data_IF_491317319598
#
_entry.id   IF_491317319598
#
_cell.length_a   1.000
_cell.length_b   1.000
_cell.length_c   1.000
_cell.angle_alpha   90.00
_cell.angle_beta   90.00
_cell.angle_gamma   90.00
#
_symmetry.space_group_name_H-M   'P 1'
#
loop_
_entity.id
_entity.type
_entity.pdbx_description
1 polymer ?
#
# COMPACT_ATOMS: atom_id res chain seq x y z
N UNK A 1 -35.06 -21.40 1.68
CA UNK A 1 -34.10 -20.71 1.65
C UNK A 1 -32.67 -20.78 2.27
N UNK A 2 -32.23 -21.75 2.71
CA UNK A 2 -30.93 -22.22 3.12
C UNK A 2 -29.99 -22.23 1.68
N UNK A 3 -30.68 -23.33 0.86
CA UNK A 3 -30.22 -23.81 -0.36
C UNK A 3 -29.42 -22.88 -1.42
N UNK A 4 -30.61 -21.47 -1.37
CA UNK A 4 -30.36 -19.96 -2.20
C UNK A 4 -28.89 -19.43 -1.69
N UNK A 5 -28.99 -19.33 -0.03
CA UNK A 5 -27.76 -19.05 0.37
C UNK A 5 -26.37 -19.65 0.50
N UNK A 6 -26.77 -20.93 0.35
CA UNK A 6 -25.03 -21.63 0.07
C UNK A 6 -25.05 -21.43 -1.53
N UNK A 7 -25.75 -21.80 -2.62
CA UNK A 7 -25.36 -20.92 -3.56
C UNK A 7 -25.11 -20.14 -4.28
N UNK A 8 -25.64 -19.04 -3.50
CA UNK A 8 -25.23 -17.49 -3.70
C UNK A 8 -23.66 -17.51 -2.81
N UNK A 9 -23.03 -18.22 -1.77
CA UNK A 9 -21.94 -17.65 -1.50
C UNK A 9 -21.10 -18.40 -2.33
N UNK A 10 -21.40 -19.93 -2.61
CA UNK A 10 -20.53 -20.57 -3.39
C UNK A 10 -20.10 -19.74 -5.09
N UNK A 11 -21.22 -19.04 -5.36
CA UNK A 11 -20.89 -18.08 -6.79
C UNK A 11 -20.06 -17.34 -6.64
N UNK A 12 -20.48 -16.38 -5.42
CA UNK A 12 -19.46 -15.37 -4.93
C UNK A 12 -18.17 -16.03 -4.67
N UNK A 13 -17.91 -17.08 -3.82
CA UNK A 13 -16.72 -17.89 -3.81
C UNK A 13 -15.84 -18.11 -5.07
N UNK A 14 -16.54 -18.48 -6.07
CA UNK A 14 -15.59 -19.07 -7.49
C UNK A 14 -15.49 -17.79 -7.72
N UNK A 15 -16.14 -16.86 -8.08
CA UNK A 15 -16.17 -15.51 -9.14
C UNK A 15 -15.23 -15.28 -8.14
N UNK A 16 -14.80 -14.55 -6.67
CA UNK A 16 -13.54 -14.10 -6.08
C UNK A 16 -12.26 -14.90 -6.84
N UNK A 17 -12.34 -15.78 -6.28
CA UNK A 17 -11.35 -17.27 -6.83
C UNK A 17 -10.65 -16.83 -8.36
N UNK A 18 -11.59 -17.02 -9.35
CA UNK A 18 -11.35 -16.36 -10.63
C UNK A 18 -10.78 -15.30 -10.74
N UNK A 19 -11.13 -14.45 -9.51
CA UNK A 19 -10.54 -12.77 -9.56
C UNK A 19 -9.15 -13.03 -9.40
N UNK A 20 -8.85 -13.58 -8.25
CA UNK A 20 -7.76 -13.54 -7.70
C UNK A 20 -6.56 -14.49 -7.92
N UNK A 21 -7.31 -15.65 -8.87
CA UNK A 21 -6.46 -16.21 -10.20
C UNK A 21 -5.95 -15.63 -10.94
N UNK A 22 -6.21 -14.60 -11.37
CA UNK A 22 -5.59 -13.86 -12.70
C UNK A 22 -5.32 -12.66 -12.11
N UNK A 23 -5.32 -11.95 -10.84
CA UNK A 23 -5.00 -10.85 -10.63
C UNK A 23 -3.72 -10.95 -9.39
N UNK A 24 -3.41 -12.45 -8.84
CA UNK A 24 -2.78 -12.86 -8.07
C UNK A 24 -1.89 -13.99 -8.75
N UNK A 25 -2.22 -14.48 -10.02
CA UNK A 25 -1.77 -15.51 -10.77
C UNK A 25 -0.11 -14.42 -11.56
N UNK A 26 0.21 -15.79 -12.52
CA UNK A 26 1.54 -15.29 -12.96
C UNK A 26 1.18 -13.92 -14.33
N UNK A 27 0.63 -13.69 -14.54
CA UNK A 27 0.05 -12.43 -15.14
C UNK A 27 0.21 -11.17 -14.42
N UNK A 28 -0.60 -11.21 -13.11
CA UNK A 28 -0.42 -10.19 -12.33
C UNK A 28 1.16 -10.03 -11.75
N UNK A 29 1.53 -10.85 -11.15
CA UNK A 29 2.95 -11.16 -10.94
C UNK A 29 3.82 -10.15 -12.01
N UNK A 30 4.18 -10.73 -13.29
CA UNK A 30 4.75 -10.74 -14.31
C UNK A 30 4.52 -8.58 -14.90
N UNK A 31 3.35 -8.40 -14.34
CA UNK A 31 3.13 -7.04 -14.59
C UNK A 31 3.48 -6.31 -13.45
N UNK A 32 3.60 -6.79 -12.09
CA UNK A 32 4.24 -5.99 -10.98
C UNK A 32 5.74 -6.28 -11.27
N UNK A 33 6.55 -7.18 -11.41
CA UNK A 33 7.99 -7.20 -11.49
C UNK A 33 8.32 -6.80 -13.08
N UNK A 34 7.96 -6.81 -14.02
CA UNK A 34 8.00 -5.48 -15.27
C UNK A 34 7.61 -4.48 -14.70
N UNK A 35 7.07 -3.36 -14.13
CA UNK A 35 6.62 -2.60 -14.02
C UNK A 35 7.97 -1.76 -13.31
N UNK A 36 8.05 -2.57 -11.34
CA UNK A 36 9.07 -2.21 -10.94
C UNK A 36 10.46 -2.50 -11.33
N UNK A 37 10.66 -3.15 -12.77
CA UNK A 37 11.98 -3.63 -13.57
C UNK A 37 12.17 -2.13 -14.53
N UNK A 38 11.06 -1.77 -15.24
CA UNK A 38 10.92 -0.72 -16.04
C UNK A 38 11.06 0.53 -15.67
N UNK A 39 10.52 0.63 -14.06
CA UNK A 39 10.98 2.02 -13.54
C UNK A 39 12.30 2.09 -12.90
N UNK A 40 12.86 0.91 -12.29
CA UNK A 40 14.41 0.86 -11.94
C UNK A 40 15.63 1.22 -13.07
N UNK A 41 14.45 0.67 -14.35
CA UNK A 41 15.68 1.19 -15.25
C UNK A 41 15.82 2.32 -16.14
N UNK A 42 14.46 2.91 -16.59
CA UNK A 42 14.25 4.70 -16.54
C UNK A 42 14.91 5.82 -15.22
N UNK A 43 14.76 5.38 -14.24
CA UNK A 43 15.67 5.80 -13.49
C UNK A 43 17.31 5.61 -12.92
N UNK A 44 17.55 4.64 -14.01
CA UNK A 44 19.26 4.70 -13.37
C UNK A 44 19.11 3.39 -12.54
N UNK A 45 18.53 3.17 -11.74
CA UNK A 45 18.84 2.13 -10.62
C UNK A 45 19.35 3.01 -9.27
N UNK A 46 18.31 3.86 -9.30
CA UNK A 46 18.36 4.96 -8.46
C UNK A 46 18.66 4.32 -7.10
N UNK A 47 17.72 2.97 -6.52
CA UNK A 47 17.97 2.63 -5.03
C UNK A 47 19.58 2.22 -4.66
N UNK A 48 20.14 1.89 -6.03
CA UNK A 48 22.05 1.37 -5.59
C UNK A 48 22.42 2.42 -5.34
N UNK A 49 22.56 3.38 -7.13
CA UNK A 49 23.26 4.15 -7.50
C UNK A 49 23.57 5.65 -6.36
N UNK A 50 22.50 5.99 -5.68
CA UNK A 50 22.49 7.36 -5.22
C UNK A 50 22.21 6.34 -3.75
N UNK A 51 21.98 4.97 -3.21
CA UNK A 51 22.29 4.91 -1.73
C UNK A 51 22.01 5.01 -0.52
N UNK A 52 23.30 5.91 -1.01
CA UNK A 52 24.53 6.68 0.53
C UNK A 52 23.81 8.44 0.48
N UNK A 53 23.30 8.48 -0.94
CA UNK A 53 22.61 9.65 -0.37
C UNK A 53 21.30 9.94 0.13
N UNK A 54 20.67 8.98 -0.41
CA UNK A 54 19.41 9.12 0.16
C UNK A 54 19.39 8.41 1.81
N UNK A 55 20.28 7.82 2.24
CA UNK A 55 20.11 7.09 3.95
C UNK A 55 21.12 8.48 4.62
N UNK A 56 21.80 8.84 3.63
CA UNK A 56 22.43 10.30 4.39
C UNK A 56 21.22 11.52 5.02
N UNK A 57 20.31 11.63 3.80
CA UNK A 57 19.35 12.56 3.76
C UNK A 57 17.65 12.33 4.45
N UNK A 58 17.61 11.10 4.53
CA UNK A 58 16.63 10.35 4.99
C UNK A 58 17.20 9.98 6.61
N UNK A 59 18.00 8.86 6.76
CA UNK A 59 17.71 8.41 7.97
C UNK A 59 18.96 9.21 9.07
N UNK A 60 20.07 9.30 8.26
CA UNK A 60 20.69 10.46 8.81
C UNK A 60 20.58 11.99 9.02
N UNK A 61 19.82 12.30 8.70
CA UNK A 61 19.10 13.67 8.66
C UNK A 61 17.99 13.78 9.54
N UNK A 62 17.50 12.66 10.07
CA UNK A 62 16.95 12.90 11.35
C UNK A 62 17.55 13.05 12.90
N UNK A 63 19.14 12.25 12.71
CA UNK A 63 19.84 12.64 13.61
C UNK A 63 20.45 13.71 13.72
N UNK A 64 20.89 14.94 12.44
CA UNK A 64 21.84 15.86 12.34
C UNK A 64 20.22 16.88 12.19
N UNK A 65 19.23 17.20 11.81
CA UNK A 65 18.85 18.11 11.73
C UNK A 65 17.45 18.27 12.44
N UNK A 66 17.24 19.09 12.97
CA UNK A 66 16.20 19.69 13.83
C UNK A 66 15.30 19.92 13.31
N UNK A 67 15.18 20.48 12.15
CA UNK A 67 14.32 21.32 11.35
C UNK A 67 13.40 20.08 10.75
N UNK A 68 13.68 18.78 10.60
CA UNK A 68 13.14 17.91 10.09
C UNK A 68 12.15 17.31 11.28
N UNK A 69 12.62 16.91 12.63
CA UNK A 69 11.54 16.92 13.84
C UNK A 69 11.10 17.43 14.01
N UNK A 70 10.94 19.50 14.39
CA UNK A 70 10.39 20.47 14.02
C UNK A 70 9.04 20.13 13.58
N UNK A 71 7.95 20.37 14.37
CA UNK A 71 6.48 20.78 14.05
C UNK A 71 6.39 22.03 13.10
N UNK A 72 6.07 21.75 11.60
CA UNK A 72 6.12 22.85 10.77
C UNK A 72 4.82 23.85 11.53
N UNK A 73 5.44 25.09 10.88
CA UNK A 73 4.33 26.03 11.65
C UNK A 73 2.86 25.54 11.14
N UNK A 74 2.23 26.27 11.92
CA UNK A 74 0.50 25.82 11.86
C UNK A 74 0.38 26.83 10.24
N UNK A 75 0.75 27.96 9.66
CA UNK A 75 0.82 28.69 8.41
C UNK A 75 0.46 28.04 7.34
N UNK A 76 1.14 26.34 7.43
CA UNK A 76 1.37 26.33 5.84
C UNK A 76 0.83 24.52 5.56
N UNK A 77 -0.04 24.24 7.00
CA UNK A 77 -0.94 22.99 7.28
C UNK A 77 0.16 21.50 6.57
N UNK A 78 1.28 22.17 6.48
CA UNK A 78 2.47 20.43 6.10
C UNK A 78 2.62 19.67 7.32
N UNK A 79 2.52 18.66 7.06
CA UNK A 79 3.19 17.45 8.14
C UNK A 79 5.03 17.33 8.49
N UNK A 80 5.39 17.61 8.69
CA UNK A 80 7.20 17.68 9.10
C UNK A 80 7.06 16.21 8.59
N UNK A 81 8.85 16.15 8.09
CA UNK A 81 8.99 14.75 7.23
C UNK A 81 9.29 13.40 8.28
N UNK A 82 9.42 13.83 9.45
CA UNK A 82 9.70 12.73 10.42
C UNK A 82 7.74 12.33 10.70
N UNK A 83 7.23 12.98 10.40
CA UNK A 83 5.54 12.68 10.98
C UNK A 83 4.79 12.24 9.84
N UNK A 84 5.57 12.72 8.68
CA UNK A 84 5.17 12.02 7.28
C UNK A 84 6.01 10.16 7.08
N UNK A 85 6.83 9.63 7.99
CA UNK A 85 7.72 8.66 8.01
C UNK A 85 6.68 7.76 8.78
N UNK A 86 6.59 8.49 10.18
CA UNK A 86 5.83 8.12 11.11
C UNK A 86 4.24 7.54 10.87
N UNK A 87 3.73 8.18 9.76
CA UNK A 87 2.75 8.01 8.91
C UNK A 87 2.50 7.18 8.07
N UNK A 88 3.56 7.23 7.19
CA UNK A 88 3.72 5.96 6.20
C UNK A 88 3.95 4.60 6.79
N UNK A 89 4.99 4.63 7.66
CA UNK A 89 5.05 3.27 8.62
C UNK A 89 3.89 3.09 9.44
N UNK A 90 3.36 3.50 10.12
CA UNK A 90 1.65 2.97 10.85
C UNK A 90 0.65 2.55 10.06
N UNK A 91 0.72 2.87 8.44
CA UNK A 91 -0.41 2.90 7.52
C UNK A 91 0.20 1.08 6.85
N UNK A 92 1.89 1.26 6.99
CA UNK A 92 2.23 0.13 5.88
C UNK A 92 2.94 -0.93 6.97
N UNK A 93 3.00 -0.71 7.91
CA UNK A 93 3.39 -1.91 8.87
C UNK A 93 2.00 -2.69 9.82
N UNK A 94 1.54 -3.41 9.00
CA UNK A 94 0.13 -4.91 9.41
C UNK A 94 0.41 -5.97 9.85
N UNK A 95 -0.52 -6.79 9.89
CA UNK A 95 -0.55 -7.84 10.76
C UNK A 95 0.50 -9.12 9.46
N UNK A 96 -0.23 -8.35 8.04
CA UNK A 96 0.66 -8.87 6.94
C UNK A 96 2.23 -8.97 7.08
N UNK A 97 3.00 -8.31 7.85
CA UNK A 97 3.90 -8.39 7.59
C UNK A 97 4.97 -9.12 8.33
N UNK A 98 3.99 -10.04 9.27
CA UNK A 98 4.33 -10.92 10.14
C UNK A 98 3.87 -11.97 9.88
N UNK A 99 2.36 -12.43 9.95
CA UNK A 99 1.74 -13.70 9.49
C UNK A 99 2.04 -13.72 8.09
N UNK A 100 1.37 -12.84 6.92
CA UNK A 100 1.80 -13.27 5.73
C UNK A 100 3.15 -13.28 5.56
N UNK A 101 4.49 -13.25 5.97
CA UNK A 101 5.77 -13.51 6.07
C UNK A 101 5.57 -15.09 6.77
N UNK A 102 5.54 -15.07 7.62
CA UNK A 102 5.39 -16.62 8.11
C UNK A 102 4.86 -17.26 7.18
N UNK A 103 3.50 -17.35 6.73
CA UNK A 103 2.58 -18.11 5.43
C UNK A 103 3.45 -18.01 4.55
N UNK A 104 4.15 -17.65 4.02
CA UNK A 104 4.87 -17.58 2.78
C UNK A 104 5.91 -18.30 2.68
N UNK A 105 6.61 -18.75 3.80
CA UNK A 105 7.79 -19.16 4.19
C UNK A 105 7.25 -20.77 4.36
N UNK A 106 6.51 -20.98 5.15
CA UNK A 106 5.63 -22.25 5.03
C UNK A 106 4.88 -23.14 4.05
N UNK A 107 4.55 -22.10 3.28
CA UNK A 107 3.98 -22.44 1.56
C UNK A 107 5.12 -22.66 0.53
N UNK A 108 5.97 -21.59 0.52
CA UNK A 108 6.96 -22.16 -0.51
C UNK A 108 8.37 -21.92 0.30
N UNK A 109 9.02 -22.62 1.59
CA UNK A 109 9.81 -22.72 1.89
C UNK A 109 10.84 -21.76 1.54
N UNK A 110 12.39 -21.83 1.98
CA UNK A 110 13.30 -20.58 2.83
C UNK A 110 13.29 -19.91 1.18
N UNK A 111 13.13 -20.44 0.38
CA UNK A 111 13.51 -19.57 -1.25
C UNK A 111 12.43 -18.91 -1.24
N UNK A 112 10.79 -18.60 -0.58
CA UNK A 112 10.56 -17.57 -0.17
C UNK A 112 11.10 -16.16 -0.13
N UNK A 113 11.99 -16.28 1.11
CA UNK A 113 12.86 -14.98 1.63
C UNK A 113 13.30 -14.58 0.23
N UNK A 114 14.19 -15.24 -0.17
CA UNK A 114 15.20 -14.38 -1.33
C UNK A 114 14.14 -14.05 -2.68
N UNK A 115 12.87 -14.23 -3.09
CA UNK A 115 11.81 -13.91 -4.00
C UNK A 115 11.13 -12.62 -3.28
N UNK A 116 10.81 -12.75 -2.01
CA UNK A 116 10.47 -11.39 -1.30
C UNK A 116 11.36 -10.09 -1.34
N UNK A 117 12.63 -10.71 -0.93
CA UNK A 117 13.59 -9.52 -1.31
C UNK A 117 14.04 -8.96 -2.77
N UNK A 118 13.81 -10.04 -3.65
CA UNK A 118 14.08 -9.27 -5.25
C UNK A 118 12.83 -8.40 -5.64
N UNK A 119 11.44 -8.86 -4.91
CA UNK A 119 10.47 -8.35 -5.28
C UNK A 119 10.55 -6.39 -4.29
N UNK A 120 10.89 -6.88 -3.26
CA UNK A 120 11.08 -5.55 -2.59
C UNK A 120 11.81 -4.52 -3.38
N UNK A 121 13.00 -5.11 -3.38
CA UNK A 121 13.88 -3.73 -4.20
C UNK A 121 13.32 -3.25 -5.56
N UNK A 122 12.61 -4.39 -6.45
CA UNK A 122 12.05 -3.66 -7.32
C UNK A 122 10.68 -3.08 -6.78
N UNK A 123 10.08 -3.41 -5.98
CA UNK A 123 8.80 -2.22 -5.44
C UNK A 123 9.05 -0.84 -4.90
N UNK A 124 10.06 -0.74 -4.31
CA UNK A 124 11.09 0.22 -3.93
C UNK A 124 10.90 1.24 -5.10
N UNK A 125 11.05 1.20 -6.13
CA UNK A 125 11.49 2.28 -7.19
C UNK A 125 9.49 2.40 -7.84
N UNK A 126 8.46 1.51 -7.84
CA UNK A 126 7.48 1.54 -7.82
C UNK A 126 6.72 2.51 -7.18
N UNK A 127 6.84 2.35 -5.94
CA UNK A 127 6.58 3.30 -4.71
C UNK A 127 6.83 4.67 -4.92
N UNK A 128 7.76 4.45 -5.12
CA UNK A 128 8.94 6.08 -5.46
C UNK A 128 8.06 6.90 -5.95
N UNK A 129 7.83 6.38 -7.72
CA UNK A 129 7.39 7.11 -8.47
C UNK A 129 6.42 7.38 -7.90
N UNK A 130 5.34 6.31 -7.46
CA UNK A 130 3.84 6.72 -6.93
C UNK A 130 3.90 7.77 -6.15
N UNK A 131 4.80 8.25 -5.26
CA UNK A 131 5.24 8.84 -4.10
C UNK A 131 5.37 10.59 -4.75
N UNK A 132 6.04 10.23 -5.70
CA UNK A 132 6.47 11.65 -6.43
C UNK A 132 4.98 12.15 -7.49
N UNK A 133 4.52 11.46 -8.02
CA UNK A 133 3.18 11.48 -8.29
C UNK A 133 2.43 11.88 -7.77
N UNK A 134 2.10 11.47 -6.72
CA UNK A 134 1.28 11.54 -5.39
C UNK A 134 1.50 13.10 -4.94
N UNK A 135 3.31 13.91 -4.67
CA UNK A 135 3.50 14.88 -4.40
C UNK A 135 3.29 16.32 -5.59
N UNK A 136 3.79 15.60 -6.75
CA UNK A 136 3.56 16.44 -7.85
C UNK A 136 2.26 16.86 -8.12
N UNK A 137 1.29 16.27 -8.10
CA UNK A 137 -0.23 16.22 -8.54
C UNK A 137 -0.89 16.87 -7.37
N UNK A 138 -0.57 16.94 -5.86
CA UNK A 138 -1.24 17.10 -4.87
C UNK A 138 -1.71 18.34 -5.26
N UNK A 139 -3.02 19.09 -4.36
CA UNK A 139 -3.46 20.35 -4.55
C UNK A 139 -3.88 20.99 -3.12
N UNK A 140 -3.90 22.28 -2.78
CA UNK A 140 -5.10 22.34 -1.67
C UNK A 140 -6.35 22.33 -1.53
N UNK A 141 -7.33 21.85 -0.68
CA UNK A 141 -8.63 21.55 -0.44
C UNK A 141 -9.15 22.91 -0.07
N UNK A 142 -10.91 22.97 -0.38
CA UNK A 142 -11.25 24.33 0.40
C UNK A 142 -10.77 24.78 1.38
N UNK A 143 -10.15 23.95 2.45
CA UNK A 143 -9.78 24.37 3.42
C UNK A 143 -8.08 24.90 3.70
N UNK A 144 -7.26 24.54 2.63
CA UNK A 144 -6.12 25.13 2.71
C UNK A 144 -5.41 23.79 2.81
N UNK A 145 -5.72 22.65 3.44
CA UNK A 145 -5.07 21.64 3.01
C UNK A 145 -4.81 20.88 2.13
N UNK A 146 -3.31 20.48 2.52
CA UNK A 146 -2.91 19.62 0.86
C UNK A 146 -3.38 18.34 0.86
N UNK A 147 -3.86 17.82 -0.67
CA UNK A 147 -4.84 16.78 -0.48
C UNK A 147 -3.89 15.95 -1.87
N UNK A 148 -3.99 14.88 -1.82
CA UNK A 148 -2.86 13.88 -3.04
C UNK A 148 -3.31 12.74 -2.80
N UNK A 149 -2.74 11.82 -4.05
CA UNK A 149 -3.11 10.49 -4.06
C UNK A 149 -3.17 10.23 -5.99
N UNK A 150 -3.58 8.56 -6.12
CA UNK A 150 -3.92 8.27 -7.21
C UNK A 150 -5.00 8.60 -8.23
N UNK A 151 -5.64 9.09 -7.46
CA UNK A 151 -6.75 10.13 -8.42
C UNK A 151 -6.39 11.46 -8.67
N UNK A 152 -5.79 12.19 -7.95
CA UNK A 152 -5.26 12.99 -8.73
C UNK A 152 -4.41 13.07 -9.87
N UNK A 153 -3.33 12.37 -9.87
CA UNK A 153 -2.54 11.60 -10.69
C UNK A 153 -2.87 11.14 -12.27
N UNK A 154 -4.15 10.40 -11.87
CA UNK A 154 -5.04 9.79 -12.95
C UNK A 154 -5.87 11.15 -13.64
N UNK A 155 -6.45 12.20 -12.15
CA UNK A 155 -7.08 12.58 -13.09
C UNK A 155 -6.15 14.16 -14.22
N UNK A 156 -5.36 14.29 -13.53
CA UNK A 156 -4.96 15.61 -14.01
C UNK A 156 -3.62 14.94 -14.88
N UNK A 157 -2.78 13.93 -14.45
CA UNK A 157 -1.57 13.57 -15.14
C UNK A 157 -2.09 13.16 -16.53
N UNK A 158 -2.81 11.55 -16.50
CA UNK A 158 -3.21 10.87 -17.24
C UNK A 158 -4.38 11.59 -18.37
N UNK A 159 -5.18 12.24 -17.61
CA UNK A 159 -6.65 12.73 -18.22
C UNK A 159 -6.43 14.18 -18.76
N UNK A 160 -4.73 14.60 -18.74
CA UNK A 160 -4.16 16.27 -19.64
C UNK A 160 -4.08 15.31 -20.96
N UNK A 161 -3.47 14.35 -20.90
CA UNK A 161 -3.49 13.64 -22.35
C UNK A 161 -4.42 13.55 -23.21
N UNK A 162 -4.31 14.17 -24.53
CA UNK A 162 -5.22 14.22 -25.74
C UNK A 162 -5.74 12.55 -25.75
N UNK A 163 -7.27 12.76 -25.69
CA UNK A 163 -8.29 11.69 -25.55
C UNK A 163 -8.29 10.78 -24.48
N UNK A 164 -7.40 10.86 -23.33
CA UNK A 164 -7.47 10.09 -22.64
C UNK A 164 -8.67 10.21 -20.80
N UNK A 165 -8.76 12.22 -21.23
CA UNK A 165 -9.62 12.62 -20.42
C UNK A 165 -10.80 11.79 -19.70
N UNK A 166 -11.19 11.13 -20.24
CA UNK A 166 -13.02 10.13 -19.69
C UNK A 166 -12.28 9.26 -18.91
N UNK A 167 -11.01 8.37 -19.53
CA UNK A 167 -10.52 7.00 -19.06
C UNK A 167 -9.60 7.45 -17.61
N UNK A 168 -9.15 8.96 -17.74
CA UNK A 168 -8.30 9.34 -16.09
C UNK A 168 -9.32 9.41 -15.24
N UNK A 169 -10.50 10.02 -15.34
CA UNK A 169 -11.39 10.10 -14.59
C UNK A 169 -12.60 9.14 -13.89
N UNK A 170 -12.79 8.09 -15.14
CA UNK A 170 -12.95 6.68 -15.10
C UNK A 170 -12.07 6.00 -13.52
N UNK A 171 -10.79 5.60 -14.14
CA UNK A 171 -9.67 5.13 -13.55
C UNK A 171 -9.96 5.93 -12.12
N UNK A 172 -9.93 7.00 -11.62
CA UNK A 172 -9.74 7.79 -10.39
C UNK A 172 -10.52 7.64 -9.74
N UNK A 173 -12.05 7.14 -10.54
CA UNK A 173 -12.84 6.59 -9.91
C UNK A 173 -13.23 5.29 -9.17
N UNK A 174 -12.68 4.66 -9.92
CA UNK A 174 -12.76 3.34 -9.88
C UNK A 174 -11.57 2.69 -8.68
N UNK A 175 -10.70 3.48 -8.42
CA UNK A 175 -9.55 3.46 -7.39
C UNK A 175 -9.99 3.68 -6.62
N UNK A 176 -10.35 5.31 -6.12
CA UNK A 176 -11.20 5.35 -4.66
C UNK A 176 -12.13 4.27 -4.35
N UNK A 177 -13.29 3.88 -5.62
CA UNK A 177 -14.32 2.58 -4.94
C UNK A 177 -13.15 1.65 -4.25
N UNK A 178 -12.45 1.32 -4.89
CA UNK A 178 -11.70 0.15 -4.02
C UNK A 178 -11.04 0.27 -3.25
N UNK A 179 -10.07 1.69 -3.17
CA UNK A 179 -9.81 2.07 -1.64
C UNK A 179 -10.58 1.86 -0.63
N UNK A 180 -12.10 2.37 -0.61
CA UNK A 180 -12.75 2.45 0.33
C UNK A 180 -13.19 0.55 0.89
N UNK A 181 -13.74 -0.18 -0.44
CA UNK A 181 -13.71 -1.55 -0.20
C UNK A 181 -12.21 -2.26 0.24
N UNK A 182 -11.17 -1.99 -0.06
CA UNK A 182 -10.20 -2.36 0.52
C UNK A 182 -9.97 -1.86 2.20
N UNK A 183 -10.30 -0.71 2.44
CA UNK A 183 -10.30 -0.24 4.00
C UNK A 183 -10.93 -1.15 4.69
N UNK A 184 -12.02 -1.51 4.11
CA UNK A 184 -12.85 -2.44 4.97
C UNK A 184 -13.02 -3.87 5.46
N UNK A 185 -11.95 -4.28 4.33
CA UNK A 185 -11.57 -6.09 4.20
C UNK A 185 -9.75 -5.80 4.47
N UNK A 186 -9.01 -5.64 3.84
CA UNK A 186 -7.72 -5.43 4.51
C UNK A 186 -7.20 -4.72 5.59
N UNK A 187 -7.67 -3.53 5.72
CA UNK A 187 -7.57 -2.61 6.28
C UNK A 187 -7.78 -3.02 7.82
N UNK A 188 -8.84 -3.35 8.23
CA UNK A 188 -9.46 -3.62 9.19
C UNK A 188 -9.72 -5.08 9.86
N UNK A 189 -10.64 -5.55 8.83
CA UNK A 189 -11.20 -7.20 8.86
C UNK A 189 -10.15 -8.66 9.29
N UNK A 190 -9.23 -7.95 8.17
CA UNK A 190 -8.11 -9.00 8.30
C UNK A 190 -6.86 -9.21 9.55
N UNK A 191 -6.60 -7.67 9.81
CA UNK A 191 -5.79 -7.23 11.51
C UNK A 191 -6.70 -7.90 12.42
N UNK A 192 -7.76 -7.18 12.71
CA UNK A 192 -8.58 -7.74 14.15
C UNK A 192 -8.39 -9.27 14.03
N UNK A 193 -9.27 -10.09 12.75
CA UNK A 193 -9.11 -11.45 13.07
C UNK A 193 -7.79 -12.32 12.93
N UNK A 194 -6.89 -11.32 12.68
CA UNK A 194 -5.10 -12.09 12.96
C UNK A 194 -4.94 -12.25 14.57
N UNK A 195 -5.25 -10.45 15.55
CA UNK A 195 -4.99 -10.16 16.80
C UNK A 195 -5.54 -10.73 17.40
N UNK A 196 -7.11 -11.20 17.14
CA UNK A 196 -7.88 -11.91 18.00
C UNK A 196 -7.61 -13.40 18.29
N UNK A 197 -7.55 -14.00 17.10
CA UNK A 197 -6.78 -15.66 16.72
C UNK A 197 -5.64 -15.70 17.53
N UNK A 198 -4.66 -14.81 17.45
CA UNK A 198 -3.48 -14.76 18.40
C UNK A 198 -3.38 -14.44 19.71
N UNK A 199 -4.15 -13.79 19.81
CA UNK A 199 -4.45 -14.02 21.83
C UNK A 199 -5.49 -14.58 22.27
N UNK A 200 -6.18 -15.25 21.56
CA UNK A 200 -6.68 -16.71 21.69
C UNK A 200 -5.79 -17.79 21.74
N UNK A 201 -5.12 -17.87 21.04
CA UNK A 201 -4.27 -19.12 21.15
C UNK A 201 -3.23 -19.08 21.73
N UNK A 202 -2.85 -17.61 22.63
CA UNK A 202 -1.75 -17.88 23.58
C UNK A 202 -2.27 -17.13 24.55
N UNK A 203 -3.31 -16.56 24.79
CA UNK A 203 -3.57 -16.12 26.43
C UNK A 203 -5.35 -16.91 26.92
N UNK A 204 -5.78 -17.96 25.83
CA UNK A 204 -7.19 -17.91 26.14
C UNK A 204 -7.83 -17.21 25.94
N UNK A 205 -8.03 -15.51 25.49
CA UNK A 205 -8.84 -14.57 25.72
C UNK A 205 -9.91 -14.89 24.40
N UNK A 206 -10.92 -14.91 24.65
CA UNK A 206 -12.21 -15.32 23.62
C UNK A 206 -12.56 -13.94 22.60
N UNK A 207 -12.12 -14.31 21.51
CA UNK A 207 -12.18 -13.75 20.27
C UNK A 207 -12.99 -12.48 19.71
N UNK A 208 -14.25 -12.74 20.82
CA UNK A 208 -15.39 -11.58 20.89
C UNK A 208 -14.51 -10.66 21.62
N UNK A 209 -13.98 -10.89 22.85
CA UNK A 209 -13.63 -9.81 23.60
C UNK A 209 -12.79 -9.05 23.20
N UNK A 210 -11.46 -9.57 22.34
CA UNK A 210 -10.63 -9.01 21.51
C UNK A 210 -11.19 -8.12 20.25
N UNK A 211 -11.86 -8.79 19.78
CA UNK A 211 -12.96 -7.97 18.71
C UNK A 211 -13.48 -6.68 19.14
N UNK A 212 -13.89 -6.85 20.26
CA UNK A 212 -14.76 -5.57 20.54
C UNK A 212 -14.01 -4.71 21.48
N UNK A 213 -12.80 -4.92 21.78
CA UNK A 213 -11.61 -3.89 22.52
C UNK A 213 -10.63 -3.06 21.08
N UNK A 214 -10.24 -3.95 20.19
CA UNK A 214 -10.12 -3.13 18.79
C UNK A 214 -10.73 -2.10 18.19
#
# INVERSE_FOLDING_TARGET
VYRGKERMVEMITQVNNAINGVVWGPFGLALLFCTGFWMSARTGFFQFRKMGYWLRHTIGAIFTNKDITAHTSKEDMAISQFQSICTALAGTIGTGNIVGVATAIVSGGPGAIFWMWVMALLGMMTSFSENVLGVYYRRKNEKGEWSGGAMYYLTDGLGAKKGCKQLGKVLAVLFACFCILASFGIGNMSQINSIAGNMNAAFGVPTLVTGLCL
#
